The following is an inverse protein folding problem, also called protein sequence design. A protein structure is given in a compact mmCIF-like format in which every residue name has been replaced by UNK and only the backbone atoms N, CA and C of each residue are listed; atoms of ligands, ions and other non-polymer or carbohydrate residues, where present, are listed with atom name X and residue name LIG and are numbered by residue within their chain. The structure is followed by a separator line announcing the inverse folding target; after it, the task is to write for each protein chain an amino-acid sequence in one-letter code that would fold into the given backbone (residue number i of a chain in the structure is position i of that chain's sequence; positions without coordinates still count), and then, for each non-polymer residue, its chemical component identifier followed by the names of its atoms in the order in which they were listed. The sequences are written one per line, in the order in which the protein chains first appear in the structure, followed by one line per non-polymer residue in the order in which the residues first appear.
data_IF_208549597896
#
_entry.id   IF_208549597896
#
_cell.length_a   1.000
_cell.length_b   1.000
_cell.length_c   1.000
_cell.angle_alpha   90.00
_cell.angle_beta   90.00
_cell.angle_gamma   90.00
#
_symmetry.space_group_name_H-M   'P 1'
#
loop_
_entity.id
_entity.type
_entity.pdbx_description
1 polymer ?
#
# COMPACT_ATOMS: atom_id res chain seq x y z
N UNK A 1 -38.48 -22.68 31.60
CA UNK A 1 -38.29 -23.89 32.48
C UNK A 1 -36.77 -23.91 32.52
N UNK A 2 -36.28 -24.63 33.94
CA UNK A 2 -35.54 -25.25 34.45
C UNK A 2 -34.47 -25.65 33.55
N UNK A 3 -32.61 -25.99 34.00
CA UNK A 3 -31.76 -25.75 35.11
C UNK A 3 -31.01 -25.96 35.17
N UNK A 4 -30.00 -25.18 35.25
CA UNK A 4 -29.10 -25.53 36.91
C UNK A 4 -27.91 -26.48 36.57
N UNK A 5 -26.75 -25.88 36.52
CA UNK A 5 -25.50 -26.85 37.34
C UNK A 5 -24.75 -28.21 36.75
N UNK A 6 -23.45 -28.08 37.06
CA UNK A 6 -22.34 -27.66 37.56
C UNK A 6 -21.22 -28.90 37.38
N UNK A 7 -19.70 -28.42 37.65
CA UNK A 7 -18.77 -29.01 38.35
C UNK A 7 -17.95 -30.53 37.87
N UNK A 8 -16.40 -30.29 37.93
CA UNK A 8 -15.64 -30.84 38.53
C UNK A 8 -15.83 -32.33 38.57
N UNK A 9 -14.14 -33.10 38.06
CA UNK A 9 -13.34 -33.52 39.04
C UNK A 9 -12.06 -34.05 38.36
N UNK A 10 -11.14 -34.12 39.30
CA UNK A 10 -9.88 -34.30 38.93
C UNK A 10 -9.51 -35.01 40.28
N UNK A 11 -8.65 -36.55 39.93
CA UNK A 11 -7.87 -37.40 40.52
C UNK A 11 -7.31 -38.96 39.59
N UNK A 12 -6.30 -39.06 39.93
CA UNK A 12 -5.29 -39.52 40.67
C UNK A 12 -5.15 -41.55 40.60
N UNK A 13 -4.19 -42.01 39.95
CA UNK A 13 -4.15 -42.96 40.10
C UNK A 13 -2.13 -43.22 39.79
N UNK A 14 -2.06 -43.92 41.17
CA UNK A 14 -0.07 -44.79 41.19
C UNK A 14 -0.18 -45.98 41.43
N UNK A 15 0.88 -46.97 40.75
CA UNK A 15 1.00 -48.14 41.47
C UNK A 15 2.37 -48.23 40.53
N UNK A 16 3.93 -48.79 40.90
CA UNK A 16 4.69 -49.43 42.12
C UNK A 16 4.22 -51.05 41.98
N UNK A 17 5.79 -51.10 41.59
CA UNK A 17 6.76 -52.46 42.53
C UNK A 17 7.71 -53.15 41.72
N UNK A 18 8.79 -52.96 41.40
CA UNK A 18 9.65 -54.60 42.38
C UNK A 18 9.79 -55.51 41.20
N UNK A 19 11.48 -56.21 41.19
CA UNK A 19 12.27 -56.30 42.40
C UNK A 19 13.64 -56.91 41.43
N UNK A 20 14.72 -56.50 41.57
CA UNK A 20 15.69 -57.98 42.29
C UNK A 20 16.55 -58.28 40.84
N UNK A 21 17.83 -58.20 40.72
CA UNK A 21 18.42 -58.86 42.04
C UNK A 21 20.01 -59.27 41.12
N UNK A 22 21.14 -58.96 41.30
CA UNK A 22 22.47 -58.83 41.64
C UNK A 22 23.34 -60.76 40.83
N UNK A 23 24.69 -59.78 40.58
CA UNK A 23 25.57 -60.77 41.05
C UNK A 23 26.59 -61.48 39.47
N UNK A 24 28.25 -61.84 39.68
CA UNK A 24 29.06 -61.60 40.02
C UNK A 24 30.28 -62.50 39.03
N UNK A 25 31.23 -61.28 38.27
CA UNK A 25 32.84 -61.81 38.63
C UNK A 25 32.85 -62.83 37.27
N UNK A 26 34.19 -62.98 36.52
CA UNK A 26 35.47 -62.66 36.30
C UNK A 26 36.08 -62.77 35.41
N UNK A 27 37.34 -62.00 35.47
CA UNK A 27 38.78 -61.93 34.76
C UNK A 27 39.06 -62.92 33.32
N UNK A 28 39.61 -62.75 32.58
CA UNK A 28 41.20 -62.61 32.04
C UNK A 28 41.85 -61.64 30.89
N UNK A 29 43.13 -61.80 31.25
CA UNK A 29 43.95 -60.91 29.82
C UNK A 29 44.53 -61.69 29.35
N UNK A 30 45.03 -60.85 27.71
CA UNK A 30 46.17 -60.63 27.26
C UNK A 30 46.30 -59.68 25.91
N UNK A 31 47.50 -59.21 26.18
CA UNK A 31 48.14 -58.49 25.04
C UNK A 31 48.86 -59.67 24.78
N UNK A 32 50.20 -59.25 23.74
CA UNK A 32 50.73 -58.03 23.05
C UNK A 32 50.87 -58.51 21.30
N UNK A 33 50.93 -57.68 20.04
CA UNK A 33 52.27 -57.50 19.41
C UNK A 33 51.25 -56.59 18.33
N UNK A 34 52.69 -55.94 17.96
CA UNK A 34 52.90 -54.80 17.26
C UNK A 34 53.09 -55.06 15.32
N UNK A 35 52.13 -54.47 15.16
CA UNK A 35 52.98 -53.65 13.41
C UNK A 35 52.01 -52.33 13.23
N UNK A 36 52.30 -51.42 13.06
CA UNK A 36 51.57 -49.84 11.92
C UNK A 36 52.72 -50.48 10.19
N UNK A 37 52.56 -49.64 9.69
CA UNK A 37 51.09 -48.63 9.40
C UNK A 37 50.10 -48.95 7.98
N UNK A 38 48.97 -48.41 8.00
CA UNK A 38 47.95 -48.11 7.36
C UNK A 38 47.17 -46.94 6.76
N UNK A 39 47.28 -45.93 6.22
CA UNK A 39 46.70 -44.66 6.04
C UNK A 39 45.23 -44.99 5.53
N UNK A 40 43.90 -44.08 6.76
CA UNK A 40 42.69 -43.76 6.50
C UNK A 40 42.10 -42.45 7.33
N UNK A 41 42.05 -41.41 6.95
CA UNK A 41 40.63 -40.27 6.74
C UNK A 41 40.11 -40.30 8.35
N UNK A 42 40.01 -39.08 8.82
CA UNK A 42 39.06 -38.61 9.87
C UNK A 42 38.30 -38.39 9.28
N UNK A 43 36.88 -39.15 10.34
CA UNK A 43 35.63 -39.42 10.09
C UNK A 43 34.82 -37.81 10.38
N UNK A 44 33.95 -37.22 8.88
CA UNK A 44 33.04 -36.29 8.95
C UNK A 44 32.03 -37.14 9.41
N UNK A 45 31.55 -35.81 10.27
CA UNK A 45 30.33 -35.54 10.67
C UNK A 45 29.37 -35.42 9.86
N UNK A 46 28.37 -36.44 9.32
CA UNK A 46 27.48 -36.19 8.64
C UNK A 46 26.54 -35.66 9.91
N UNK A 47 26.13 -34.15 9.51
CA UNK A 47 24.65 -33.56 9.53
C UNK A 47 23.65 -34.33 8.79
N UNK A 48 22.70 -34.85 9.50
CA UNK A 48 21.42 -35.36 9.03
C UNK A 48 20.68 -34.02 8.24
N UNK A 49 20.73 -34.17 7.35
CA UNK A 49 19.83 -33.22 6.31
C UNK A 49 18.05 -34.55 6.66
N UNK A 50 17.40 -33.78 7.47
CA UNK A 50 15.91 -34.32 7.11
C UNK A 50 15.48 -34.12 5.88
N UNK A 51 15.42 -35.30 5.56
CA UNK A 51 14.33 -35.79 4.35
C UNK A 51 12.91 -34.98 4.37
N UNK A 52 13.04 -33.97 3.79
CA UNK A 52 11.13 -33.24 3.58
C UNK A 52 10.98 -33.81 2.81
N UNK A 53 9.27 -34.46 2.41
CA UNK A 53 8.74 -35.37 1.88
C UNK A 53 8.60 -34.55 0.94
N UNK A 54 8.06 -35.45 -0.48
CA UNK A 54 7.52 -34.77 -1.92
C UNK A 54 6.79 -33.60 -1.61
N UNK A 55 5.80 -33.35 -0.60
CA UNK A 55 4.97 -32.27 -0.75
C UNK A 55 5.89 -31.36 -0.37
N UNK A 56 6.94 -31.14 0.94
CA UNK A 56 7.89 -29.91 0.96
C UNK A 56 8.66 -29.69 -0.12
N UNK A 57 9.16 -30.67 -0.67
CA UNK A 57 9.76 -30.50 -1.97
C UNK A 57 8.99 -29.91 -3.14
N UNK A 58 7.29 -30.12 -3.26
CA UNK A 58 6.69 -29.06 -4.01
C UNK A 58 6.66 -27.83 -3.75
N UNK A 59 6.46 -27.84 -2.40
CA UNK A 59 6.41 -26.32 -2.04
C UNK A 59 7.27 -25.36 -2.47
N UNK A 60 9.38 -25.92 -1.99
CA UNK A 60 9.86 -25.18 -2.51
C UNK A 60 10.42 -24.83 -3.93
N UNK A 61 9.52 -25.11 -5.07
CA UNK A 61 9.01 -25.14 -6.23
C UNK A 61 8.07 -24.30 -6.83
N UNK A 62 8.13 -23.00 -6.38
CA UNK A 62 7.84 -21.68 -7.25
C UNK A 62 8.79 -20.53 -6.81
N UNK A 63 9.46 -20.31 -7.75
CA UNK A 63 10.45 -19.22 -6.52
C UNK A 63 9.55 -17.39 -7.62
N UNK A 64 8.68 -17.95 -8.08
CA UNK A 64 7.99 -16.70 -8.97
C UNK A 64 6.42 -16.35 -8.19
N UNK A 65 6.30 -14.93 -7.78
CA UNK A 65 5.12 -15.16 -7.05
C UNK A 65 4.71 -13.81 -7.50
N UNK A 66 3.27 -14.21 -8.65
CA UNK A 66 3.16 -12.84 -9.29
C UNK A 66 2.18 -12.08 -8.48
N UNK A 67 1.98 -12.03 -7.02
CA UNK A 67 0.85 -11.42 -6.13
C UNK A 67 1.73 -10.91 -4.80
N UNK A 68 2.19 -9.83 -4.86
CA UNK A 68 3.19 -10.05 -3.60
C UNK A 68 2.21 -10.44 -1.83
N UNK A 69 2.37 -11.46 -0.80
CA UNK A 69 2.22 -11.75 0.27
C UNK A 69 2.10 -10.66 1.23
N UNK A 70 1.25 -11.03 2.32
CA UNK A 70 0.64 -9.87 3.25
C UNK A 70 2.15 -9.72 3.69
N UNK A 71 3.07 -10.81 4.01
CA UNK A 71 4.28 -10.07 4.66
C UNK A 71 5.36 -9.86 4.30
N UNK A 72 5.64 -9.79 2.59
CA UNK A 72 6.46 -9.20 1.48
C UNK A 72 5.82 -7.53 1.87
N UNK A 73 3.95 -7.36 1.40
CA UNK A 73 3.94 -5.90 1.91
C UNK A 73 3.65 -5.22 3.39
N UNK A 74 3.21 -6.20 4.31
CA UNK A 74 4.05 -5.40 5.52
C UNK A 74 5.30 -5.18 5.91
N UNK A 75 6.27 -5.98 5.13
CA UNK A 75 7.68 -5.45 5.40
C UNK A 75 8.34 -4.29 4.38
N UNK A 76 7.34 -4.02 3.07
CA UNK A 76 8.04 -3.03 2.46
C UNK A 76 6.91 -1.63 3.23
N UNK A 77 6.09 -1.50 3.85
CA UNK A 77 5.22 -0.57 4.36
C UNK A 77 5.69 -0.86 5.54
N UNK A 78 6.81 -1.17 6.40
CA UNK A 78 6.96 -1.16 7.60
C UNK A 78 7.01 -0.59 8.74
N UNK A 79 6.89 1.12 8.34
CA UNK A 79 7.04 2.11 8.93
C UNK A 79 5.41 2.58 9.11
N UNK A 80 4.46 2.26 8.41
CA UNK A 80 3.13 2.51 9.07
C UNK A 80 2.56 1.52 10.19
N UNK A 81 2.02 1.97 11.16
CA UNK A 81 1.49 1.71 12.99
C UNK A 81 0.32 1.48 12.82
N UNK A 82 -0.51 2.26 12.04
CA UNK A 82 -1.95 1.72 11.94
C UNK A 82 -2.66 0.56 11.56
N UNK A 83 -4.04 0.74 11.80
CA UNK A 83 -4.86 -0.57 11.26
C UNK A 83 -4.61 -0.90 9.21
N UNK A 84 -4.26 -2.10 8.93
CA UNK A 84 -3.83 -3.05 8.00
C UNK A 84 -5.02 -3.59 6.96
N UNK A 85 -4.97 -3.43 5.62
CA UNK A 85 -5.62 -4.46 5.06
C UNK A 85 -5.86 -6.02 5.10
N UNK A 86 -6.56 -6.86 4.80
CA UNK A 86 -6.45 -7.85 5.00
C UNK A 86 -5.13 -8.84 4.01
N UNK A 87 -4.82 -8.28 2.87
CA UNK A 87 -3.23 -8.13 2.03
C UNK A 87 -2.37 -7.34 2.94
N UNK A 88 -2.36 -7.03 4.09
CA UNK A 88 -1.33 -6.26 4.55
C UNK A 88 -0.95 -5.01 4.10
N UNK A 89 -1.61 -4.18 3.11
CA UNK A 89 -1.80 -2.61 2.96
C UNK A 89 -1.88 -1.88 3.97
N UNK A 90 -1.07 -0.61 4.36
CA UNK A 90 -1.80 0.10 5.18
C UNK A 90 -3.46 0.65 4.84
N UNK A 91 -4.13 0.55 6.39
CA UNK A 91 -5.63 1.31 5.81
C UNK A 91 -5.56 2.50 6.60
N UNK A 92 -4.69 3.65 5.77
CA UNK A 92 -5.28 5.28 5.98
C UNK A 92 -7.16 5.24 6.00
N UNK A 93 -7.52 5.93 7.21
CA UNK A 93 -8.66 6.35 7.33
C UNK A 93 -9.44 6.95 6.10
N UNK A 94 -10.67 6.20 5.99
CA UNK A 94 -11.71 7.03 5.47
C UNK A 94 -11.76 8.86 5.25
N UNK A 95 -11.35 9.21 6.64
CA UNK A 95 -11.81 10.71 7.23
C UNK A 95 -10.50 11.09 6.07
N UNK A 96 -9.24 10.66 6.24
CA UNK A 96 -8.04 11.31 5.81
C UNK A 96 -8.26 11.42 4.33
N UNK A 97 -8.68 10.14 3.84
CA UNK A 97 -9.12 10.03 2.24
C UNK A 97 -10.06 11.10 1.76
N UNK A 98 -11.16 11.62 2.45
CA UNK A 98 -12.06 12.82 2.68
C UNK A 98 -11.59 13.86 2.38
N UNK A 99 -10.55 14.02 3.46
CA UNK A 99 -10.34 15.48 3.89
C UNK A 99 -9.15 15.82 2.83
N UNK A 100 -8.03 14.71 2.07
CA UNK A 100 -6.93 15.19 1.56
C UNK A 100 -7.91 15.60 -0.18
N UNK A 101 -9.02 15.79 -0.17
CA UNK A 101 -9.56 16.70 -1.39
C UNK A 101 -8.77 18.36 -1.50
N UNK A 102 -8.64 18.77 -0.10
CA UNK A 102 -8.24 20.41 0.14
C UNK A 102 -6.96 20.38 -0.30
N UNK A 103 -6.19 19.56 0.13
CA UNK A 103 -4.55 19.51 -0.25
C UNK A 103 -4.42 19.46 -1.72
N UNK A 104 -3.37 20.49 -2.17
CA UNK A 104 -3.07 21.14 -3.73
C UNK A 104 -1.92 20.19 -4.19
N UNK A 105 -1.80 20.20 -5.11
CA UNK A 105 -0.87 19.45 -5.87
C UNK A 105 0.76 19.50 -5.57
N UNK A 106 0.76 20.67 -5.27
CA UNK A 106 1.87 22.10 -4.81
C UNK A 106 2.01 21.86 -3.41
N UNK A 107 1.07 21.72 -2.90
CA UNK A 107 1.33 21.96 -1.36
C UNK A 107 1.74 19.98 -0.84
N UNK A 108 1.27 19.32 -1.69
CA UNK A 108 1.58 17.99 -1.48
C UNK A 108 3.05 17.65 -1.59
N UNK A 109 3.69 17.84 -3.02
CA UNK A 109 5.30 18.07 -3.27
C UNK A 109 5.85 18.85 -2.12
N UNK A 110 5.29 19.66 -2.08
CA UNK A 110 6.51 20.51 -1.22
C UNK A 110 6.74 19.83 0.23
N UNK A 111 5.39 19.61 0.58
CA UNK A 111 5.26 18.87 2.21
C UNK A 111 6.51 17.62 2.35
N UNK A 112 5.93 16.92 1.48
CA UNK A 112 7.04 15.61 0.76
C UNK A 112 8.63 15.93 0.32
N UNK A 113 8.91 17.05 -0.15
CA UNK A 113 9.96 17.44 -0.66
C UNK A 113 10.70 17.83 0.74
N UNK A 114 10.44 18.42 1.97
CA UNK A 114 10.70 18.99 3.24
C UNK A 114 10.89 17.79 4.13
N UNK A 115 10.41 16.41 3.91
CA UNK A 115 10.17 15.16 4.63
C UNK A 115 11.55 14.41 3.72
N UNK A 116 12.08 14.55 2.59
CA UNK A 116 13.57 14.05 1.83
C UNK A 116 12.83 13.31 0.88
N UNK A 117 11.30 13.27 0.58
CA UNK A 117 10.58 12.27 -0.53
C UNK A 117 10.51 12.82 -1.60
N UNK A 118 11.57 13.22 -2.37
CA UNK A 118 11.81 13.92 -4.21
C UNK A 118 11.34 13.49 -5.10
N UNK A 119 10.54 12.23 -5.11
CA UNK A 119 10.43 11.14 -5.96
C UNK A 119 9.00 10.88 -6.15
N UNK A 120 7.99 12.04 -5.85
CA UNK A 120 6.64 11.06 -5.40
C UNK A 120 5.44 11.48 -6.39
N UNK A 121 5.71 11.94 -7.88
CA UNK A 121 4.89 13.35 -8.48
C UNK A 121 5.27 12.94 -9.76
N UNK A 122 4.63 12.84 -10.72
CA UNK A 122 4.40 12.11 -12.11
C UNK A 122 3.69 13.08 -12.72
N UNK A 123 3.90 13.74 -13.93
CA UNK A 123 2.88 14.66 -14.79
C UNK A 123 2.97 13.63 -15.89
N UNK A 124 2.32 14.61 -17.01
CA UNK A 124 1.72 14.22 -18.36
C UNK A 124 0.06 13.10 -18.70
N UNK A 125 -0.64 13.54 -17.69
CA UNK A 125 -1.76 12.46 -18.24
C UNK A 125 -2.17 12.72 -19.12
N UNK A 126 -3.60 11.90 -19.45
CA UNK A 126 -4.43 12.04 -20.05
C UNK A 126 -5.75 11.65 -18.79
N UNK A 127 -6.56 12.42 -19.50
CA UNK A 127 -7.83 12.36 -18.08
C UNK A 127 -9.38 12.26 -18.51
N UNK A 128 -10.44 11.43 -18.40
CA UNK A 128 -11.38 11.23 -19.04
C UNK A 128 -12.23 12.55 -18.31
N UNK A 129 -11.78 12.91 -16.92
CA UNK A 129 -12.77 14.05 -16.46
C UNK A 129 -11.58 15.29 -16.17
N UNK A 130 -10.89 16.06 -16.67
CA UNK A 130 -9.82 16.79 -16.25
C UNK A 130 -10.68 18.16 -14.56
N UNK A 131 -11.49 17.71 -14.34
CA UNK A 131 -12.05 18.97 -13.05
C UNK A 131 -12.21 18.14 -12.30
N UNK A 132 -11.89 16.51 -12.18
CA UNK A 132 -12.30 15.18 -11.35
C UNK A 132 -10.84 14.60 -10.71
N UNK A 133 -11.00 15.16 -9.71
CA UNK A 133 -9.55 14.62 -8.68
C UNK A 133 -9.83 12.48 -8.31
N UNK A 134 -8.56 12.27 -8.39
CA UNK A 134 -9.17 10.60 -8.24
C UNK A 134 -8.00 10.37 -6.55
N UNK A 135 -8.80 10.22 -5.84
CA UNK A 135 -8.18 9.98 -4.50
C UNK A 135 -8.21 8.72 -3.80
N UNK A 136 -7.21 8.16 -3.17
CA UNK A 136 -7.40 6.93 -2.38
C UNK A 136 -6.22 5.81 -2.32
N UNK A 137 -6.33 4.99 -1.84
CA UNK A 137 -5.23 3.61 -1.28
C UNK A 137 -4.86 3.32 -2.65
N UNK A 138 -3.25 3.60 -3.41
CA UNK A 138 -2.86 3.19 -4.31
C UNK A 138 -3.06 0.89 -3.63
N UNK A 139 -3.85 0.31 -4.93
CA UNK A 139 -3.51 -1.08 -5.08
C UNK A 139 -2.38 -1.06 -6.57
N UNK A 140 -1.29 -1.70 -6.48
CA UNK A 140 -0.10 -1.73 -7.43
C UNK A 140 -0.17 -3.14 -8.64
N UNK A 141 -0.02 -2.70 -9.31
CA UNK A 141 0.53 -3.55 -10.60
C UNK A 141 1.35 -3.43 -11.90
N UNK A 142 2.43 -3.79 -11.77
CA UNK A 142 3.50 -3.96 -12.50
C UNK A 142 3.19 -5.05 -13.23
N UNK A 143 3.34 -4.62 -15.03
CA UNK A 143 3.04 -5.18 -16.19
C UNK A 143 4.52 -4.99 -16.90
N UNK A 144 4.99 -5.84 -17.86
CA UNK A 144 5.94 -5.87 -18.76
C UNK A 144 5.77 -6.16 -19.88
N UNK A 145 6.46 -5.96 -20.90
CA UNK A 145 6.10 -6.88 -22.21
C UNK A 145 6.35 -8.46 -22.09
N UNK A 146 5.62 -8.61 -22.72
CA UNK A 146 5.51 -10.01 -22.73
C UNK A 146 6.62 -11.11 -23.35
N UNK A 147 7.22 -11.96 -22.44
CA UNK A 147 7.85 -13.15 -22.64
C UNK A 147 7.11 -14.16 -22.10
N UNK A 148 7.01 -15.50 -23.57
CA UNK A 148 6.45 -16.47 -23.38
C UNK A 148 6.37 -17.92 -22.53
N UNK A 149 7.97 -17.44 -21.69
CA UNK A 149 8.04 -18.43 -20.85
C UNK A 149 7.89 -18.20 -19.17
N UNK A 150 8.31 -16.82 -19.08
CA UNK A 150 8.13 -16.06 -18.35
C UNK A 150 6.65 -16.02 -17.67
N UNK A 151 5.98 -15.32 -18.65
CA UNK A 151 4.42 -15.23 -18.75
C UNK A 151 3.75 -16.77 -18.40
N UNK A 152 4.30 -17.93 -18.76
CA UNK A 152 3.47 -19.28 -18.26
C UNK A 152 3.91 -19.23 -17.38
N UNK A 153 5.14 -19.25 -16.28
CA UNK A 153 5.68 -19.61 -15.51
C UNK A 153 4.54 -18.49 -14.20
N UNK A 154 4.61 -17.57 -14.23
CA UNK A 154 3.38 -16.18 -13.61
C UNK A 154 2.47 -16.93 -14.11
N UNK A 155 1.86 -17.02 -14.87
CA UNK A 155 0.01 -17.74 -15.02
C UNK A 155 -0.25 -18.81 -14.18
N UNK A 156 0.73 -20.47 -13.98
CA UNK A 156 0.68 -21.15 -13.60
C UNK A 156 0.77 -20.72 -12.05
N UNK A 157 1.61 -20.16 -11.45
CA UNK A 157 1.87 -19.37 -10.06
C UNK A 157 0.93 -18.70 -9.72
N UNK A 158 0.10 -17.92 -10.44
CA UNK A 158 -1.34 -17.35 -9.97
C UNK A 158 -2.61 -17.87 -9.97
N UNK A 159 -2.72 -18.92 -10.80
CA UNK A 159 -3.49 -19.94 -10.90
C UNK A 159 -3.39 -21.15 -9.73
N UNK A 160 -2.28 -21.31 -9.46
CA UNK A 160 -1.59 -22.73 -8.24
C UNK A 160 -1.89 -21.81 -7.07
N UNK A 161 -2.12 -19.98 -6.90
CA UNK A 161 -2.40 -19.33 -5.89
C UNK A 161 -4.02 -18.62 -5.58
N UNK A 162 -4.65 -19.48 -6.29
CA UNK A 162 -6.28 -19.37 -6.43
C UNK A 162 -6.78 -18.00 -6.89
N UNK A 163 -5.75 -17.16 -7.95
CA UNK A 163 -6.39 -16.46 -9.08
C UNK A 163 -6.68 -17.17 -10.13
N UNK A 164 -7.72 -16.66 -10.40
CA UNK A 164 -8.48 -16.71 -11.55
C UNK A 164 -8.60 -16.13 -12.83
N UNK A 165 -9.08 -16.43 -14.30
CA UNK A 165 -8.84 -15.90 -15.24
C UNK A 165 -7.75 -15.12 -16.61
N UNK A 166 -7.28 -13.71 -16.33
CA UNK A 166 -6.59 -13.36 -17.38
C UNK A 166 -5.71 -12.56 -16.02
N UNK A 167 -4.50 -12.41 -16.48
CA UNK A 167 -3.08 -11.23 -15.68
C UNK A 167 -4.24 -10.37 -15.17
N UNK A 168 -4.53 -9.52 -15.94
CA UNK A 168 -5.16 -8.02 -15.98
C UNK A 168 -6.21 -8.36 -14.90
N UNK A 169 -7.00 -9.03 -14.54
CA UNK A 169 -7.96 -9.31 -13.64
C UNK A 169 -7.75 -9.76 -12.34
N UNK A 170 -6.66 -10.25 -11.90
CA UNK A 170 -6.24 -10.45 -10.69
C UNK A 170 -5.65 -9.59 -9.75
N UNK A 171 -5.48 -8.41 -10.31
CA UNK A 171 -5.29 -7.00 -9.39
C UNK A 171 -7.09 -6.26 -9.07
N UNK A 172 -7.94 -6.27 -9.52
CA UNK A 172 -9.15 -6.09 -10.05
C UNK A 172 -10.00 -6.77 -8.89
N UNK A 173 -10.09 -7.89 -8.75
CA UNK A 173 -10.17 -8.75 -7.75
C UNK A 173 -9.51 -8.59 -6.07
N UNK A 174 -8.44 -7.98 -6.26
CA UNK A 174 -7.99 -6.94 -4.91
C UNK A 174 -7.92 -5.78 -4.28
N UNK A 175 -9.02 -5.08 -4.90
CA UNK A 175 -9.46 -3.98 -5.02
C UNK A 175 -10.42 -4.05 -3.79
N UNK A 176 -10.37 -2.83 -2.57
CA UNK A 176 -11.54 -2.09 -1.77
C UNK A 176 -12.07 -1.08 -1.47
N UNK A 177 -12.71 -0.74 -1.25
CA UNK A 177 -13.73 0.61 -1.32
C UNK A 177 -12.55 1.41 -0.71
N UNK A 178 -12.63 3.03 -1.75
CA UNK A 178 -11.40 3.67 -1.64
C UNK A 178 -10.22 3.40 -2.10
N UNK A 179 -10.05 2.42 -2.62
CA UNK A 179 -8.59 1.84 -3.28
C UNK A 179 -8.75 3.10 -4.88
N UNK A 180 -7.48 3.02 -5.14
CA UNK A 180 -7.15 3.36 -6.46
C UNK A 180 -6.40 2.20 -7.24
N UNK A 181 -6.84 2.11 -8.38
CA UNK A 181 -5.60 0.65 -9.03
C UNK A 181 -4.71 1.49 -10.21
N UNK A 182 -3.67 1.14 -9.57
CA UNK A 182 -2.31 1.86 -10.11
C UNK A 182 -1.49 0.95 -10.59
N UNK A 183 -1.29 1.10 -11.90
CA UNK A 183 -0.34 0.18 -12.48
C UNK A 183 0.51 0.73 -13.43
N UNK A 184 1.67 0.30 -13.89
CA UNK A 184 3.17 0.30 -14.67
C UNK A 184 2.43 -0.64 -16.11
N UNK A 185 1.95 0.47 -17.05
CA UNK A 185 2.03 -0.47 -18.47
C UNK A 185 3.31 0.01 -19.55
N UNK A 186 4.10 0.07 -18.65
CA UNK A 186 5.39 0.92 -19.11
C UNK A 186 5.09 1.71 -20.49
N UNK A 187 4.19 2.68 -20.06
CA UNK A 187 3.82 3.47 -21.39
C UNK A 187 3.28 3.17 -22.46
N UNK A 188 2.90 1.90 -22.32
CA UNK A 188 2.12 1.26 -23.83
C UNK A 188 0.52 1.77 -23.96
N UNK A 189 0.66 1.83 -25.65
CA UNK A 189 -0.30 2.82 -25.86
C UNK A 189 -1.19 1.45 -26.92
N UNK A 190 -0.44 1.81 -27.99
CA UNK A 190 -1.36 0.24 -28.60
C UNK A 190 -0.76 -0.90 -28.38
N UNK A 191 -2.47 -1.55 -28.21
CA UNK A 191 -2.07 -3.01 -27.15
C UNK A 191 -1.80 -2.87 -26.08
N UNK A 192 -1.69 -2.24 -25.08
CA UNK A 192 -1.34 -1.44 -23.70
C UNK A 192 -2.93 -1.24 -22.94
N UNK A 193 -4.08 -1.80 -23.24
CA UNK A 193 -5.20 -1.15 -22.84
C UNK A 193 -5.32 -2.58 -21.69
N UNK A 194 -5.31 -1.68 -20.35
CA UNK A 194 -5.25 -2.66 -19.21
C UNK A 194 -7.28 -3.11 -18.87
N UNK A 195 -7.81 -1.90 -18.99
CA UNK A 195 -9.04 -2.03 -18.81
C UNK A 195 -9.94 -1.62 -20.15
N UNK A 196 -11.11 -1.73 -20.22
CA UNK A 196 -12.22 -2.00 -20.90
C UNK A 196 -13.44 -1.02 -20.49
N UNK A 197 -14.50 -1.00 -20.57
CA UNK A 197 -15.88 -0.49 -20.47
C UNK A 197 -16.42 -1.20 -18.72
N UNK A 198 -16.57 -2.75 -19.35
CA UNK A 198 -16.76 -4.06 -18.40
C UNK A 198 -15.80 -3.69 -16.91
N UNK A 199 -14.66 -3.86 -17.14
CA UNK A 199 -13.77 -3.68 -16.22
C UNK A 199 -14.06 -2.22 -15.38
N UNK A 200 -14.05 -1.33 -15.89
CA UNK A 200 -14.17 -0.24 -15.66
C UNK A 200 -14.97 0.02 -14.61
N UNK A 201 -15.79 -0.50 -15.28
CA UNK A 201 -17.57 -0.60 -14.42
C UNK A 201 -17.47 -1.44 -12.90
N UNK A 202 -16.84 -2.55 -13.16
CA UNK A 202 -16.62 -3.19 -12.29
C UNK A 202 -15.40 -2.68 -11.05
N UNK A 203 -13.92 -2.13 -11.19
CA UNK A 203 -13.18 -1.11 -10.25
C UNK A 203 -14.00 -0.34 -9.87
N UNK A 204 -14.76 0.95 -10.61
CA UNK A 204 -15.64 1.93 -9.71
C UNK A 204 -16.99 1.07 -8.66
N UNK A 205 -17.75 -0.25 -9.38
CA UNK A 205 -18.18 -0.58 -8.13
C UNK A 205 -17.91 -1.56 -7.03
N UNK A 206 -16.45 -1.62 -7.13
CA UNK A 206 -15.81 -2.35 -6.04
C UNK A 206 -15.11 -0.83 -5.20
N UNK A 207 -14.56 0.28 -5.48
CA UNK A 207 -13.71 1.45 -4.93
C UNK A 207 -14.66 2.15 -4.80
N UNK A 208 -15.57 3.10 -6.00
CA UNK A 208 -16.00 3.70 -6.10
C UNK A 208 -14.83 5.21 -6.47
N UNK A 209 -13.78 4.87 -6.91
CA UNK A 209 -13.05 5.57 -6.92
C UNK A 209 -12.55 5.62 -9.17
N UNK A 210 -11.33 5.46 -9.29
CA UNK A 210 -10.92 5.63 -10.83
C UNK A 210 -9.41 4.89 -10.82
N UNK A 211 -8.59 4.60 -12.05
CA UNK A 211 -7.47 4.41 -11.90
C UNK A 211 -6.21 5.36 -12.19
N UNK A 212 -4.94 4.89 -11.95
CA UNK A 212 -3.74 5.71 -12.98
C UNK A 212 -2.93 4.52 -13.47
N UNK A 213 -3.06 4.96 -14.31
CA UNK A 213 -2.16 3.57 -15.53
C UNK A 213 -1.00 4.61 -16.36
N UNK A 214 0.28 3.97 -15.86
CA UNK A 214 0.98 4.30 -16.70
C UNK A 214 1.32 3.78 -18.50
N UNK A 215 0.34 3.23 -19.05
CA UNK A 215 -0.73 2.79 -19.99
C UNK A 215 -1.69 3.57 -20.61
N UNK A 216 -2.65 2.46 -20.90
CA UNK A 216 -3.54 2.82 -22.17
C UNK A 216 -5.17 2.15 -21.62
N UNK A 217 -5.85 2.86 -21.71
CA UNK A 217 -7.70 2.46 -21.37
C UNK A 217 -8.19 2.27 -22.92
N UNK A 218 -8.94 1.45 -23.42
CA UNK A 218 -10.17 1.62 -24.48
C UNK A 218 -11.58 1.92 -23.84
N UNK A 219 -12.67 1.75 -24.77
CA UNK A 219 -14.26 1.80 -24.71
C UNK A 219 -13.98 3.36 -23.88
N UNK A 220 -13.41 4.56 -24.03
CA UNK A 220 -13.31 5.59 -23.27
C UNK A 220 -14.81 5.86 -23.88
N UNK A 221 -15.84 6.04 -24.32
CA UNK A 221 -17.02 6.50 -24.14
C UNK A 221 -17.95 6.00 -23.40
N UNK A 222 -17.86 4.37 -23.22
CA UNK A 222 -18.90 3.85 -22.07
C UNK A 222 -17.93 4.00 -20.43
N UNK A 223 -16.63 4.47 -21.02
CA UNK A 223 -15.95 5.02 -19.14
C UNK A 223 -16.30 6.56 -18.77
N UNK A 224 -16.77 7.01 -19.62
CA UNK A 224 -17.08 8.32 -19.51
C UNK A 224 -18.22 8.70 -18.72
N UNK A 225 -19.42 7.87 -19.15
CA UNK A 225 -20.42 7.25 -18.70
C UNK A 225 -20.45 7.62 -17.34
N UNK A 226 -19.64 6.88 -16.55
CA UNK A 226 -19.44 5.79 -15.31
C UNK A 226 -19.35 7.42 -14.27
N UNK A 227 -20.39 7.70 -13.76
CA UNK A 227 -20.24 8.95 -12.80
C UNK A 227 -19.53 8.51 -11.23
N UNK A 228 -18.71 9.58 -11.20
CA UNK A 228 -17.67 9.00 -10.31
C UNK A 228 -16.24 8.75 -10.63
N UNK A 229 -15.98 8.29 -11.67
CA UNK A 229 -14.74 7.14 -11.99
C UNK A 229 -14.34 8.18 -13.10
N UNK A 230 -13.10 8.20 -12.85
CA UNK A 230 -11.89 8.43 -13.80
C UNK A 230 -10.73 7.95 -14.05
N UNK A 231 -9.96 8.10 -15.08
CA UNK A 231 -8.61 7.41 -15.19
C UNK A 231 -7.87 8.57 -15.70
N UNK A 232 -6.44 8.36 -15.01
CA UNK A 232 -5.57 9.19 -15.79
C UNK A 232 -4.41 8.21 -15.95
N UNK A 233 -4.19 8.27 -17.69
CA UNK A 233 -3.54 7.54 -18.52
C UNK A 233 -2.59 8.47 -19.38
N UNK A 234 -1.41 7.48 -19.96
CA UNK A 234 -1.25 7.73 -21.04
C UNK A 234 -1.39 7.89 -22.59
N UNK A 235 -2.43 7.23 -22.77
CA UNK A 235 -3.61 7.08 -23.80
C UNK A 235 -4.82 6.82 -23.79
N UNK A 236 -5.58 6.89 -24.93
CA UNK A 236 -6.50 6.01 -25.49
C UNK A 236 -6.19 5.31 -26.80
N UNK A 237 -6.75 4.29 -26.62
CA UNK A 237 -6.88 3.09 -28.21
C UNK A 237 -7.68 2.11 -27.97
N UNK A 238 -8.25 1.89 -29.42
CA UNK A 238 -9.23 0.66 -29.50
C UNK A 238 -8.82 -0.74 -29.18
N UNK A 239 -7.68 -1.01 -29.49
CA UNK A 239 -6.95 -2.35 -28.98
C UNK A 239 -7.67 -2.94 -28.11
N UNK A 240 -6.92 -4.18 -27.74
CA UNK A 240 -7.27 -4.97 -26.29
C UNK A 240 -5.97 -5.42 -25.83
N UNK A 241 -5.53 -5.91 -24.85
CA UNK A 241 -4.45 -6.02 -24.52
C UNK A 241 -3.69 -6.91 -24.75
N UNK A 242 -2.63 -6.79 -25.20
CA UNK A 242 -1.64 -7.91 -26.03
C UNK A 242 -0.21 -7.55 -25.80
N UNK A 243 0.71 -8.75 -25.76
CA UNK A 243 2.04 -8.68 -25.55
C UNK A 243 2.15 -7.74 -24.28
N UNK A 244 1.36 -8.30 -23.18
CA UNK A 244 1.95 -7.85 -21.95
C UNK A 244 1.76 -9.06 -21.12
N UNK A 245 2.73 -8.82 -19.84
CA UNK A 245 2.30 -9.80 -19.01
C UNK A 245 2.26 -9.11 -17.04
N UNK A 246 1.62 -9.39 -16.33
CA UNK A 246 1.57 -9.12 -15.22
C UNK A 246 2.70 -9.41 -14.42
N UNK A 247 3.81 -9.06 -13.53
CA UNK A 247 5.07 -9.26 -13.01
C UNK A 247 5.35 -9.07 -11.86
N UNK A 248 4.40 -8.24 -11.14
CA UNK A 248 4.30 -8.29 -9.53
C UNK A 248 2.95 -7.30 -9.31
N UNK A 249 1.79 -7.85 -8.62
CA UNK A 249 0.46 -7.12 -8.09
C UNK A 249 0.93 -7.02 -6.47
N UNK A 250 0.36 -5.66 -6.15
CA UNK A 250 0.76 -5.16 -4.43
C UNK A 250 2.16 -5.02 -3.95
N UNK A 251 3.26 -5.01 -5.02
CA UNK A 251 4.43 -4.88 -5.30
C UNK A 251 4.69 -3.45 -4.95
N UNK A 252 5.52 -3.03 -4.76
CA UNK A 252 6.23 -1.98 -5.58
C UNK A 252 6.48 -1.36 -6.56
N UNK A 253 6.00 -0.18 -6.91
CA UNK A 253 6.39 -0.27 -8.56
C UNK A 253 6.82 1.29 -9.05
N UNK A 254 7.07 1.88 -10.45
CA UNK A 254 7.39 2.65 -10.57
C UNK A 254 6.38 3.23 -11.81
N UNK A 255 5.70 4.84 -10.91
CA UNK A 255 5.20 5.58 -12.14
C UNK A 255 5.65 6.66 -12.60
N UNK A 256 6.24 6.84 -13.77
CA UNK A 256 7.29 7.63 -14.03
C UNK A 256 8.42 7.98 -13.09
N UNK A 257 8.94 9.05 -12.66
CA UNK A 257 9.67 9.35 -11.69
C UNK A 257 9.43 8.63 -9.95
N UNK A 258 8.19 8.69 -10.54
CA UNK A 258 7.77 8.60 -8.67
C UNK A 258 7.87 6.91 -8.07
N UNK A 259 8.25 7.05 -6.89
CA UNK A 259 7.50 5.44 -5.85
C UNK A 259 6.57 5.08 -5.61
N UNK A 260 5.91 3.95 -5.99
CA UNK A 260 4.57 3.68 -5.82
C UNK A 260 4.68 2.61 -4.64
N UNK A 261 4.33 2.71 -3.36
CA UNK A 261 3.76 1.45 -2.32
C UNK A 261 2.85 1.43 -2.23
N UNK A 262 2.62 -0.25 -1.93
CA UNK A 262 1.14 -0.62 -1.82
C UNK A 262 0.34 0.49 -0.98
N UNK A 263 -0.50 0.75 -0.87
CA UNK A 263 -1.60 1.70 0.36
C UNK A 263 -1.16 3.19 0.28
N UNK A 264 -0.07 3.53 -0.65
CA UNK A 264 0.49 5.35 -0.69
C UNK A 264 -1.06 5.72 -1.17
N UNK A 265 -1.10 6.91 -1.01
CA UNK A 265 -2.20 7.76 -0.92
C UNK A 265 -2.04 8.39 -2.79
N UNK A 266 -2.69 8.14 -3.15
CA UNK A 266 -2.59 8.52 -4.79
C UNK A 266 -3.81 9.91 -4.52
N UNK A 267 -3.10 10.62 -5.01
CA UNK A 267 -3.78 12.28 -4.77
C UNK A 267 -3.66 12.74 -6.65
N UNK A 268 -4.21 12.62 -7.65
CA UNK A 268 -4.09 12.64 -8.76
C UNK A 268 -5.47 13.81 -8.97
N UNK A 269 -4.94 15.18 -9.85
CA UNK A 269 -5.64 16.55 -10.04
C UNK A 269 -4.86 16.66 -11.25
N UNK A 270 -5.79 17.66 -11.63
CA UNK A 270 -5.47 18.30 -13.21
C UNK A 270 -3.71 17.91 -13.42
N UNK A 271 -2.64 18.57 -12.50
CA UNK A 271 -1.82 18.93 -12.50
C UNK A 271 -1.02 17.34 -12.94
N UNK A 272 -1.37 16.37 -12.25
CA UNK A 272 -0.92 15.45 -12.67
C UNK A 272 -1.21 14.23 -11.15
N UNK A 273 -0.33 13.69 -10.85
CA UNK A 273 -0.60 12.36 -9.75
C UNK A 273 0.56 12.71 -8.62
N UNK A 274 0.53 12.71 -6.83
CA UNK A 274 0.96 12.63 -6.37
C UNK A 274 1.06 11.26 -5.46
N UNK A 275 1.75 10.57 -4.90
CA UNK A 275 1.78 9.20 -4.11
C UNK A 275 2.15 9.68 -3.16
N UNK A 276 1.80 9.80 -1.68
CA UNK A 276 1.83 10.21 -0.48
C UNK A 276 1.77 8.58 0.00
N UNK A 277 3.07 8.51 0.82
CA UNK A 277 3.72 7.86 1.84
C UNK A 277 2.72 7.44 2.58
N UNK A 278 2.06 6.31 3.55
CA UNK A 278 0.49 6.07 4.19
C UNK A 278 0.59 6.78 5.55
N UNK A 279 2.03 5.91 5.82
CA UNK A 279 2.30 7.12 7.45
C UNK A 279 2.55 9.00 7.22
N UNK A 280 2.37 9.57 6.38
CA UNK A 280 2.70 10.63 6.05
C UNK A 280 1.31 11.76 5.95
N UNK A 281 -0.05 10.62 5.15
CA UNK A 281 -1.42 11.36 4.67
C UNK A 281 -1.91 11.95 6.04
N UNK A 282 -1.54 11.36 7.05
CA UNK A 282 -2.39 12.48 8.16
C UNK A 282 -1.92 13.84 8.22
N UNK A 283 -0.75 13.73 8.41
CA UNK A 283 0.02 14.93 8.55
C UNK A 283 0.50 16.35 7.16
N UNK A 284 0.19 15.68 5.92
CA UNK A 284 0.14 16.05 5.38
C UNK A 284 -1.58 16.92 5.16
N UNK A 285 -2.35 16.27 5.43
CA UNK A 285 -3.94 16.88 5.34
C UNK A 285 -3.81 18.05 6.53
N UNK A 286 -3.23 17.75 7.32
CA UNK A 286 -3.07 18.69 8.46
C UNK A 286 -2.80 20.03 8.63
N UNK A 287 -1.30 20.23 7.89
CA UNK A 287 -0.68 21.03 7.12
C UNK A 287 -1.22 21.43 5.83
N UNK A 288 -2.06 20.60 5.25
CA UNK A 288 -2.26 21.26 4.19
C UNK A 288 -4.00 22.30 4.66
N UNK A 289 -4.73 21.58 5.58
CA UNK A 289 -6.04 22.76 6.07
C UNK A 289 -5.67 23.80 6.88
N UNK A 290 -5.02 24.02 7.72
CA UNK A 290 -3.40 25.26 8.19
C UNK A 290 -3.68 25.95 6.95
N UNK A 291 -3.01 25.99 5.83
CA UNK A 291 -2.33 26.47 4.44
C UNK A 291 -3.89 27.38 4.32
N UNK A 292 -4.44 26.43 3.79
CA UNK A 292 -6.15 26.87 2.82
C UNK A 292 -7.03 27.75 3.59
N UNK A 293 -7.03 27.37 4.85
CA UNK A 293 -7.56 28.50 5.76
C UNK A 293 -6.45 29.84 6.28
N UNK A 294 -5.12 29.92 5.89
CA UNK A 294 -4.40 31.18 5.93
C UNK A 294 -4.65 31.76 4.40
N UNK A 295 -4.99 30.84 3.63
CA UNK A 295 -5.16 31.54 2.00
C UNK A 295 -6.41 31.86 2.30
N UNK A 296 -7.80 31.83 2.59
CA UNK A 296 -8.53 32.24 2.76
C UNK A 296 -8.76 33.42 3.46
N UNK A 297 -8.30 33.76 4.48
CA UNK A 297 -7.68 34.63 5.42
C UNK A 297 -7.23 35.87 4.73
N UNK A 298 -6.03 35.57 3.94
CA UNK A 298 -5.18 36.30 3.15
C UNK A 298 -6.34 37.29 1.90
N UNK A 299 -6.77 35.92 0.96
CA UNK A 299 -7.87 36.56 -0.11
C UNK A 299 -8.76 37.40 0.75
N UNK A 300 -9.45 37.31 1.48
CA UNK A 300 -10.51 37.95 2.15
C UNK A 300 -9.68 39.44 2.84
N UNK A 301 -8.60 39.49 3.45
CA UNK A 301 -8.19 40.61 3.92
C UNK A 301 -7.45 41.53 3.11
N UNK A 302 -7.60 40.84 2.23
CA UNK A 302 -6.57 41.78 0.76
C UNK A 302 -7.70 42.24 -0.38
N UNK A 303 -8.96 41.49 -0.49
CA UNK A 303 -10.22 41.52 -0.71
C UNK A 303 -10.61 43.12 -0.36
N UNK A 304 -10.86 42.93 1.18
CA UNK A 304 -10.99 44.40 2.03
C UNK A 304 -10.27 45.89 2.29
N UNK A 305 -9.27 44.98 1.74
CA UNK A 305 -8.20 46.12 2.15
C UNK A 305 -7.82 46.58 3.58
N UNK A 306 -7.87 45.64 4.49
CA UNK A 306 -7.81 45.66 5.91
C UNK A 306 -5.88 45.34 5.82
N UNK A 307 -5.59 44.70 4.93
CA UNK A 307 -4.07 44.64 5.04
C UNK A 307 -3.47 44.66 3.25
N UNK A 308 -1.81 45.08 3.39
CA UNK A 308 -1.28 44.78 2.27
C UNK A 308 -0.47 43.08 2.25
N UNK A 309 -0.45 42.77 0.51
CA UNK A 309 0.09 42.04 0.26
C UNK A 309 1.82 41.53 0.96
N UNK A 310 2.13 42.51 1.25
CA UNK A 310 3.67 42.43 1.92
C UNK A 310 3.47 42.94 3.55
N UNK A 311 2.65 42.76 4.09
CA UNK A 311 2.21 42.61 5.39
C UNK A 311 1.53 41.27 5.99
N UNK A 312 1.11 40.41 4.54
CA UNK A 312 0.98 38.95 4.77
C UNK A 312 2.08 38.30 4.28
N UNK A 313 3.01 38.10 3.76
CA UNK A 313 3.86 37.72 3.19
C UNK A 313 5.02 37.26 3.71
N UNK A 314 4.85 36.94 5.20
CA UNK A 314 5.60 36.68 6.31
C UNK A 314 5.89 35.80 6.96
N UNK A 315 6.43 34.65 7.31
CA UNK A 315 6.51 33.63 8.16
C UNK A 315 5.46 33.41 9.37
N UNK A 316 4.94 32.57 9.76
CA UNK A 316 4.16 32.79 11.03
C UNK A 316 4.64 33.90 12.30
N UNK A 317 5.97 33.19 12.56
CA UNK A 317 6.55 33.56 13.41
C UNK A 317 7.43 35.28 13.33
N UNK A 318 6.95 35.93 11.96
CA UNK A 318 7.41 36.89 11.88
C UNK A 318 6.47 37.56 11.46
N UNK A 319 4.87 37.31 11.68
CA UNK A 319 3.80 37.78 11.43
C UNK A 319 3.45 39.05 12.38
N UNK A 320 2.67 40.16 12.35
CA UNK A 320 2.28 41.13 13.18
C UNK A 320 1.28 40.35 14.40
N UNK A 321 1.43 40.37 15.18
CA UNK A 321 0.76 39.88 16.54
C UNK A 321 -0.99 40.30 16.35
N UNK A 322 -1.15 41.89 15.77
CA UNK A 322 -2.22 42.25 15.33
C UNK A 322 -3.26 41.50 14.73
N UNK A 323 -2.13 40.65 13.53
CA UNK A 323 -2.79 39.94 11.79
C UNK A 323 -3.09 38.46 12.52
N UNK A 324 -2.36 37.88 13.31
CA UNK A 324 -2.21 36.87 14.15
C UNK A 324 -3.52 36.56 15.08
N UNK A 325 -4.00 37.50 15.40
CA UNK A 325 -5.39 37.56 16.34
C UNK A 325 -6.60 38.25 15.71
N UNK A 326 -6.36 38.83 14.50
CA UNK A 326 -7.16 38.68 13.92
C UNK A 326 -7.35 37.37 12.88
N UNK A 327 -6.36 37.07 12.55
CA UNK A 327 -6.62 35.33 11.74
C UNK A 327 -7.39 34.59 12.64
N UNK A 328 -7.28 34.46 14.04
CA UNK A 328 -7.55 33.69 14.75
C UNK A 328 -9.35 34.01 15.34
N UNK A 329 -9.37 35.58 15.38
CA UNK A 329 -11.12 36.09 15.15
C UNK A 329 -11.49 35.64 14.20
N UNK A 330 -11.03 35.49 12.55
CA UNK A 330 -11.45 35.15 11.63
C UNK A 330 -12.12 33.86 12.09
N UNK A 331 -11.59 32.92 12.02
CA UNK A 331 -11.35 31.33 12.58
C UNK A 331 -12.66 31.50 13.29
N UNK A 332 -12.83 32.39 14.34
CA UNK A 332 -14.04 32.05 15.40
C UNK A 332 -15.31 32.50 14.75
N UNK A 333 -15.12 33.45 13.98
CA UNK A 333 -16.27 33.98 13.39
C UNK A 333 -16.91 33.00 12.01
N UNK A 334 -15.82 32.54 11.07
CA UNK A 334 -15.94 31.44 10.07
C UNK A 334 -16.41 30.12 10.35
N UNK A 335 -16.34 29.79 11.80
CA UNK A 335 -15.99 28.26 12.22
C UNK A 335 -16.93 27.25 11.05
N UNK A 336 -18.05 27.57 11.13
CA UNK A 336 -19.08 26.89 10.23
C UNK A 336 -18.85 26.69 8.92
N UNK A 337 -18.65 27.87 8.70
CA UNK A 337 -18.73 27.96 6.76
C UNK A 337 -17.08 27.60 6.36
N UNK A 338 -16.33 27.28 6.94
CA UNK A 338 -14.97 26.83 6.27
C UNK A 338 -15.15 25.59 6.14
N UNK A 339 -14.23 25.25 4.75
CA UNK A 339 -14.13 23.78 3.65
C UNK A 339 -13.47 22.80 4.73
N UNK A 340 -13.42 23.21 6.23
CA UNK A 340 -12.06 22.30 6.92
C UNK A 340 -13.16 22.24 7.92
N UNK A 341 -13.40 20.86 8.71
CA UNK A 341 -14.18 20.35 9.92
C UNK A 341 -14.21 21.00 11.05
N UNK A 342 -15.57 21.72 11.46
CA UNK A 342 -15.23 22.54 12.47
C UNK A 342 -14.32 22.15 13.99
N UNK A 343 -14.02 20.63 14.33
CA UNK A 343 -13.51 20.35 15.04
C UNK A 343 -11.84 20.71 14.91
N UNK A 344 -11.34 20.71 13.54
CA UNK A 344 -10.42 20.67 12.86
C UNK A 344 -9.83 22.42 13.07
N UNK A 345 -11.12 23.10 12.73
CA UNK A 345 -10.95 24.86 13.14
C UNK A 345 -10.32 25.00 14.39
N UNK A 346 -11.61 24.20 15.19
CA UNK A 346 -11.27 23.89 17.05
C UNK A 346 -9.94 24.51 17.72
N UNK A 347 -9.19 23.19 17.18
CA UNK A 347 -7.70 22.65 17.12
C UNK A 347 -7.24 23.37 16.98
N UNK A 348 -6.54 24.16 15.50
CA UNK A 348 -6.06 25.17 15.49
C UNK A 348 -5.90 26.44 15.62
N UNK A 349 -7.25 26.63 16.66
CA UNK A 349 -7.21 27.95 17.55
C UNK A 349 -6.74 27.44 18.49
N UNK A 350 -7.08 26.77 18.95
CA UNK A 350 -6.50 26.37 20.76
C UNK A 350 -4.88 26.74 20.15
N UNK A 351 -4.33 25.86 19.34
CA UNK A 351 -3.01 25.51 19.03
C UNK A 351 -2.22 26.80 18.70
N UNK A 352 -3.13 27.53 18.49
CA UNK A 352 -2.67 29.26 18.24
C UNK A 352 -2.22 30.24 19.10
N UNK A 353 -2.85 29.63 19.80
CA UNK A 353 -2.71 30.36 21.54
C UNK A 353 -1.31 30.23 22.16
#
# INVERSE_FOLDING_TARGET
MKKSRSRVSLAVGISVLLTGGLGITAFTLNEPAANEPSTARMPKERAAVADRGPAQQRAAQSEVNPVASKAQVTAMTADWKGARLPDGRPKVSDDILKRMKVVSTEQAWGFLDGKGYRNQFAGEWKTIHSDKAVIGRALTAQFMPSNPALEKRMTDAGHAAGHDGQMNTWPIEMLEKRDVYVADGFGKVKDGTLIGGNLGSEIHARTGTGVVFDGTVRDLEELSEIKGFNAFVRGFHPSYIKDEMLTGANTTIRIGEAVVMPGDIVLAKQEGVVFIPAQLAGDLVEDAEVTLLHDLFTKARLADGTYTAGELDKGWDDLDQKIRDDFVGWLKEKKDDLPVPPERVQEIIDGSK
#
